data_IF_907608328874
#
_entry.id   IF_907608328874
#
_cell.length_a   1.000
_cell.length_b   1.000
_cell.length_c   1.000
_cell.angle_alpha   90.00
_cell.angle_beta   90.00
_cell.angle_gamma   90.00
#
_symmetry.space_group_name_H-M   'P 1'
#
loop_
_entity.id
_entity.type
_entity.pdbx_description
1 polymer ?
#
# COMPACT_ATOMS: atom_id res chain seq x y z
N UNK A 1 18.65 -16.75 27.86
CA UNK A 1 19.32 -16.02 26.88
C UNK A 1 18.52 -14.92 25.99
N UNK A 2 18.52 -13.70 26.05
CA UNK A 2 18.27 -12.43 26.07
C UNK A 2 17.40 -12.51 24.01
N UNK A 3 16.59 -12.04 23.95
CA UNK A 3 15.63 -11.76 22.46
C UNK A 3 16.85 -11.00 21.98
N UNK A 4 17.80 -10.38 22.46
CA UNK A 4 18.46 -8.98 21.61
C UNK A 4 20.00 -9.29 21.06
N UNK A 5 20.20 -10.98 21.84
CA UNK A 5 21.74 -11.89 21.43
C UNK A 5 21.18 -12.01 20.45
N UNK A 6 19.92 -12.89 19.80
CA UNK A 6 19.36 -13.16 18.45
C UNK A 6 18.98 -12.36 17.19
N UNK A 7 18.73 -10.97 17.96
CA UNK A 7 18.45 -10.25 17.25
C UNK A 7 19.80 -9.26 16.53
N UNK A 8 20.70 -9.39 17.14
CA UNK A 8 21.87 -8.66 16.61
C UNK A 8 22.94 -9.64 16.19
N UNK A 9 22.99 -11.13 16.44
CA UNK A 9 23.37 -12.05 15.38
C UNK A 9 22.89 -12.48 14.10
N UNK A 10 21.31 -11.91 14.43
CA UNK A 10 20.70 -12.07 12.86
C UNK A 10 21.12 -10.90 12.35
N UNK A 11 21.37 -9.62 12.70
CA UNK A 11 21.78 -8.81 12.00
C UNK A 11 23.18 -9.12 11.34
N UNK A 12 24.31 -9.31 12.19
CA UNK A 12 25.40 -9.56 11.88
C UNK A 12 25.60 -10.80 10.68
N UNK A 13 25.02 -12.36 10.77
CA UNK A 13 24.58 -12.75 9.59
C UNK A 13 23.94 -12.40 8.48
N UNK A 14 23.05 -11.27 8.28
CA UNK A 14 22.76 -11.13 7.28
C UNK A 14 23.14 -9.74 6.16
N UNK A 15 24.38 -9.12 7.21
CA UNK A 15 25.22 -8.11 6.81
C UNK A 15 26.08 -9.13 6.12
N UNK A 16 26.94 -10.19 6.54
CA UNK A 16 27.60 -10.97 6.29
C UNK A 16 27.26 -11.62 5.33
N UNK A 17 26.58 -12.32 4.79
CA UNK A 17 25.89 -13.15 3.77
C UNK A 17 25.94 -12.45 2.83
N UNK A 18 25.07 -10.99 2.77
CA UNK A 18 24.59 -10.04 1.86
C UNK A 18 25.88 -9.66 1.13
N UNK A 19 27.04 -9.18 1.58
CA UNK A 19 28.56 -8.59 1.55
C UNK A 19 28.90 -10.01 0.54
N UNK A 20 28.95 -11.05 0.66
CA UNK A 20 29.47 -11.86 0.18
C UNK A 20 28.88 -12.71 -1.18
N UNK A 21 27.81 -12.37 -0.80
CA UNK A 21 26.57 -13.27 -2.37
C UNK A 21 26.25 -11.63 -3.26
N UNK A 22 27.05 -12.35 -4.07
CA UNK A 22 26.61 -11.12 -5.63
C UNK A 22 24.73 -11.31 -6.28
N UNK A 23 24.62 -12.50 -5.78
CA UNK A 23 22.99 -13.00 -6.69
C UNK A 23 21.94 -12.14 -5.23
N UNK A 24 22.56 -11.95 -3.85
CA UNK A 24 21.45 -11.37 -3.43
C UNK A 24 21.33 -9.91 -3.54
N UNK A 25 20.09 -9.28 -3.61
CA UNK A 25 19.70 -7.78 -3.66
C UNK A 25 19.33 -7.47 -3.01
N UNK A 26 18.71 -5.81 -3.37
CA UNK A 26 18.45 -4.68 -2.03
C UNK A 26 17.37 -5.42 -1.53
N UNK A 27 16.24 -6.14 -1.90
CA UNK A 27 15.13 -6.29 -1.82
C UNK A 27 15.42 -7.79 -0.79
N UNK A 28 16.27 -8.14 -0.79
CA UNK A 28 16.29 -9.50 -0.29
C UNK A 28 16.65 -9.28 1.16
N UNK A 29 17.17 -7.97 1.22
CA UNK A 29 17.50 -7.56 3.05
C UNK A 29 15.88 -7.14 3.30
N UNK A 30 15.70 -7.68 5.02
CA UNK A 30 14.67 -7.64 5.68
C UNK A 30 14.32 -6.54 5.62
N UNK A 31 12.99 -6.09 5.31
CA UNK A 31 12.26 -4.26 5.51
C UNK A 31 12.93 -3.35 6.42
N UNK A 32 13.22 -4.22 7.56
CA UNK A 32 13.38 -3.48 9.29
C UNK A 32 14.49 -3.04 8.87
N UNK A 33 15.66 -3.94 8.70
CA UNK A 33 17.27 -4.17 8.62
C UNK A 33 17.54 -2.96 7.22
N UNK A 34 16.59 -2.96 6.05
CA UNK A 34 16.88 -2.50 4.90
C UNK A 34 16.78 -0.95 5.29
N UNK A 35 15.42 -0.22 6.02
CA UNK A 35 14.99 1.05 6.44
C UNK A 35 16.40 1.72 7.28
N UNK A 36 16.56 0.68 8.19
CA UNK A 36 17.89 1.19 8.80
C UNK A 36 19.16 1.81 8.25
N UNK A 37 19.31 1.11 7.02
CA UNK A 37 20.78 1.14 6.64
C UNK A 37 20.02 1.90 5.40
N UNK A 38 18.88 2.47 5.17
CA UNK A 38 18.99 3.13 3.74
C UNK A 38 19.65 4.73 3.67
N UNK A 39 20.38 4.81 2.05
CA UNK A 39 20.99 5.88 1.81
C UNK A 39 19.82 6.53 1.14
N UNK A 40 19.27 7.67 1.39
CA UNK A 40 18.51 8.36 0.54
C UNK A 40 18.95 9.37 -1.03
N UNK A 41 20.66 9.26 -0.67
CA UNK A 41 20.89 9.57 -2.25
C UNK A 41 21.02 8.62 -2.87
N UNK A 42 21.86 7.47 -2.69
CA UNK A 42 21.76 6.34 -3.46
C UNK A 42 20.35 5.44 -3.89
N UNK A 43 20.00 5.87 -3.16
CA UNK A 43 18.27 5.03 -2.70
C UNK A 43 18.36 4.02 -2.94
N UNK A 44 19.10 3.25 -1.97
CA UNK A 44 19.74 1.63 -1.43
C UNK A 44 20.48 1.73 -0.72
N UNK A 45 20.56 0.24 -0.16
CA UNK A 45 21.73 -0.16 0.73
C UNK A 45 22.72 0.09 -0.13
N UNK A 46 23.84 1.00 0.89
CA UNK A 46 25.62 0.75 0.85
C UNK A 46 26.02 -1.26 0.59
N UNK A 47 26.68 -1.61 -0.39
CA UNK A 47 27.68 -2.77 0.04
C UNK A 47 29.19 -2.57 -0.08
N UNK A 48 29.59 -2.75 1.04
CA UNK A 48 29.40 -3.88 2.03
C UNK A 48 28.39 -2.53 3.22
N UNK A 49 27.60 -4.01 3.80
CA UNK A 49 26.77 -3.83 4.95
C UNK A 49 27.81 -3.41 5.95
N UNK A 50 27.72 -1.97 6.87
CA UNK A 50 28.44 -1.73 8.29
C UNK A 50 27.72 -2.18 9.43
N UNK A 51 27.93 -2.65 9.68
CA UNK A 51 27.24 -3.12 11.18
C UNK A 51 28.07 -2.20 12.59
N UNK A 52 27.24 -1.33 12.93
CA UNK A 52 28.06 -0.31 14.45
C UNK A 52 26.48 -0.26 15.26
N UNK A 53 26.76 -0.03 16.67
CA UNK A 53 26.02 0.30 17.78
C UNK A 53 25.08 0.81 17.43
N UNK A 54 24.88 1.91 16.53
CA UNK A 54 23.75 2.93 15.98
C UNK A 54 22.67 2.07 15.20
N UNK A 55 22.94 1.40 14.12
CA UNK A 55 22.32 0.56 13.55
C UNK A 55 21.85 -0.13 14.17
N UNK A 56 22.46 -1.06 15.33
CA UNK A 56 21.18 -2.07 16.37
C UNK A 56 20.36 -1.46 17.02
N UNK A 57 21.00 -0.57 17.29
CA UNK A 57 20.09 0.82 18.27
C UNK A 57 18.59 0.94 16.96
N UNK A 58 18.97 1.50 16.23
CA UNK A 58 17.83 1.68 15.07
C UNK A 58 17.58 0.40 14.72
N UNK A 59 17.55 -0.81 14.60
CA UNK A 59 16.99 -1.67 14.15
C UNK A 59 15.96 -2.22 15.44
N UNK A 60 16.86 -2.62 16.32
CA UNK A 60 16.22 -3.23 17.66
C UNK A 60 15.91 -2.64 18.73
N UNK A 61 16.11 -1.18 19.08
CA UNK A 61 16.13 -0.83 20.02
C UNK A 61 17.31 -1.12 21.09
N UNK A 62 18.22 -1.97 21.03
CA UNK A 62 19.42 -2.30 21.75
C UNK A 62 20.45 -0.78 22.42
N UNK A 63 20.04 -0.55 23.22
CA UNK A 63 20.94 0.35 23.79
C UNK A 63 22.81 0.03 24.45
N UNK A 64 22.36 -1.09 24.81
CA UNK A 64 23.38 -1.78 25.32
C UNK A 64 24.28 -3.00 24.72
N UNK A 65 24.94 -2.71 23.54
CA UNK A 65 25.00 -3.64 22.43
C UNK A 65 26.62 -5.04 23.08
N UNK A 66 27.40 -4.31 23.77
CA UNK A 66 27.69 -5.25 24.91
C UNK A 66 27.27 -6.48 25.74
N UNK A 67 26.30 -5.78 26.33
CA UNK A 67 25.27 -7.28 26.58
C UNK A 67 24.34 -7.84 26.19
N UNK A 68 23.80 -7.32 24.74
CA UNK A 68 23.34 -8.35 23.87
C UNK A 68 24.19 -8.85 22.75
N UNK A 69 25.55 -8.98 22.71
CA UNK A 69 26.82 -10.02 22.45
C UNK A 69 26.96 -11.04 23.90
N UNK A 70 26.30 -11.25 24.58
CA UNK A 70 26.63 -11.78 25.83
C UNK A 70 25.82 -13.12 25.37
N UNK A 71 26.44 -14.47 25.54
CA UNK A 71 25.79 -15.77 25.60
C UNK A 71 26.03 -16.46 26.78
N UNK A 72 25.27 -16.46 27.83
CA UNK A 72 25.43 -16.84 29.12
C UNK A 72 26.45 -16.08 30.42
N UNK A 73 26.27 -14.57 29.89
CA UNK A 73 27.53 -13.81 30.70
C UNK A 73 28.43 -13.70 29.85
N UNK A 74 28.92 -14.44 28.70
CA UNK A 74 30.68 -14.84 28.33
C UNK A 74 30.10 -13.30 26.83
N UNK A 75 31.11 -13.27 26.70
CA UNK A 75 31.50 -12.67 25.10
C UNK A 75 30.62 -13.51 24.04
N UNK A 76 29.90 -13.14 22.78
CA UNK A 76 29.55 -14.34 21.76
C UNK A 76 30.93 -14.43 21.00
N UNK A 77 31.20 -15.88 21.03
CA UNK A 77 32.20 -16.39 20.62
C UNK A 77 32.72 -16.04 18.94
N UNK A 78 31.74 -15.59 18.51
CA UNK A 78 31.66 -15.37 16.51
C UNK A 78 31.94 -13.87 16.30
N UNK A 79 31.77 -12.94 17.47
CA UNK A 79 31.32 -11.80 17.16
C UNK A 79 32.65 -10.63 18.33
N UNK A 80 32.72 -9.53 17.19
CA UNK A 80 33.99 -8.64 18.01
C UNK A 80 33.23 -7.71 17.34
N UNK A 81 32.88 -6.63 18.76
CA UNK A 81 33.12 -4.95 19.07
C UNK A 81 34.32 -4.50 19.16
N UNK A 82 34.71 -3.45 18.34
CA UNK A 82 35.50 -2.23 18.13
C UNK A 82 35.13 -1.66 19.32
N UNK A 83 35.78 -1.27 20.02
CA UNK A 83 35.91 -0.15 21.26
C UNK A 83 35.90 0.84 20.88
N UNK A 84 36.28 1.00 19.92
CA UNK A 84 37.15 2.51 19.11
C UNK A 84 36.26 3.12 18.14
N UNK A 85 35.61 2.20 17.33
CA UNK A 85 34.67 2.53 16.24
C UNK A 85 33.29 2.18 16.44
N UNK A 86 33.22 1.70 17.59
CA UNK A 86 31.67 1.19 17.67
C UNK A 86 31.31 -0.14 16.85
N UNK A 87 31.71 -0.35 15.87
CA UNK A 87 31.89 -1.56 14.48
C UNK A 87 31.38 -3.18 15.65
N UNK A 88 30.59 -3.52 14.59
CA UNK A 88 30.41 -4.94 15.61
C UNK A 88 30.05 -5.81 14.12
N UNK A 89 31.25 -7.07 13.81
CA UNK A 89 31.13 -7.93 12.79
C UNK A 89 31.60 -9.17 13.54
N UNK A 90 31.15 -10.17 13.01
CA UNK A 90 31.66 -11.57 12.50
C UNK A 90 32.90 -11.62 12.56
N UNK A 91 33.93 -12.57 13.53
CA UNK A 91 35.22 -12.70 13.42
C UNK A 91 35.40 -13.50 11.92
N UNK A 92 36.38 -12.99 11.76
CA UNK A 92 36.98 -13.60 10.14
C UNK A 92 37.08 -15.05 10.28
N UNK A 93 36.08 -15.88 8.87
CA UNK A 93 35.69 -17.26 9.06
C UNK A 93 35.00 -17.81 9.90
N UNK A 94 34.25 -17.06 10.86
CA UNK A 94 33.52 -17.93 11.82
C UNK A 94 31.79 -18.00 10.97
N UNK A 95 31.85 -17.53 9.88
CA UNK A 95 30.22 -17.34 9.56
C UNK A 95 29.22 -18.81 9.88
N UNK A 96 30.05 -19.90 9.32
CA UNK A 96 29.43 -21.02 9.23
C UNK A 96 28.71 -21.33 10.58
N UNK A 97 30.25 -20.92 11.62
CA UNK A 97 29.62 -21.79 13.10
C UNK A 97 28.34 -20.80 13.72
N UNK A 98 28.94 -19.29 13.10
CA UNK A 98 27.98 -18.58 13.90
C UNK A 98 26.39 -18.75 12.76
N UNK A 99 26.13 -19.18 11.97
CA UNK A 99 24.91 -19.75 11.48
C UNK A 99 24.37 -21.08 12.55
N UNK A 100 25.02 -21.78 12.15
CA UNK A 100 25.11 -23.35 12.74
C UNK A 100 24.20 -22.94 14.62
N UNK A 101 25.23 -21.86 14.47
CA UNK A 101 24.93 -22.07 16.23
C UNK A 101 23.57 -21.15 16.32
N UNK A 102 23.26 -19.99 15.30
CA UNK A 102 22.01 -19.46 15.48
C UNK A 102 20.63 -20.41 15.65
N UNK A 103 20.83 -21.00 14.32
CA UNK A 103 19.76 -22.07 14.05
C UNK A 103 19.47 -22.87 14.93
N UNK A 104 20.41 -23.26 15.97
CA UNK A 104 20.22 -24.59 17.26
C UNK A 104 19.47 -23.71 18.36
N UNK A 105 18.66 -22.28 18.30
CA UNK A 105 18.20 -21.59 19.03
C UNK A 105 16.69 -21.70 18.88
N UNK A 106 16.01 -21.59 19.92
CA UNK A 106 15.05 -21.37 20.05
C UNK A 106 14.13 -20.03 19.00
N UNK A 107 13.37 -20.57 18.58
CA UNK A 107 12.83 -19.16 17.56
C UNK A 107 13.49 -18.64 16.39
N UNK A 108 15.16 -19.42 15.92
CA UNK A 108 15.42 -19.11 14.53
C UNK A 108 14.64 -19.71 13.38
N UNK A 109 14.33 -20.70 13.77
CA UNK A 109 13.40 -21.28 12.70
C UNK A 109 12.62 -19.97 12.15
N UNK A 110 11.88 -19.31 12.65
CA UNK A 110 10.28 -18.49 12.34
C UNK A 110 11.70 -17.29 11.99
N UNK A 111 12.68 -16.78 12.50
CA UNK A 111 13.76 -15.81 12.24
C UNK A 111 14.31 -15.80 10.55
N UNK A 112 14.85 -17.42 10.13
CA UNK A 112 15.47 -17.45 9.03
C UNK A 112 14.08 -17.50 7.96
N UNK A 113 12.75 -17.73 8.02
CA UNK A 113 11.57 -17.92 7.00
C UNK A 113 10.95 -16.30 7.32
N UNK A 114 11.39 -15.33 7.70
CA UNK A 114 11.66 -14.17 7.68
C UNK A 114 12.30 -13.26 7.30
N UNK A 115 13.31 -14.02 6.93
CA UNK A 115 14.60 -13.20 6.45
C UNK A 115 15.30 -13.99 5.30
N UNK A 116 14.76 -12.80 3.86
CA UNK A 116 15.69 -13.71 2.54
C UNK A 116 16.84 -13.94 2.57
N UNK A 117 17.51 -13.26 3.02
CA UNK A 117 19.20 -13.20 3.43
C UNK A 117 19.64 -14.59 4.07
N UNK A 118 18.42 -14.78 4.98
CA UNK A 118 19.27 -15.56 6.04
C UNK A 118 18.76 -16.93 5.55
N UNK A 119 17.64 -17.21 4.64
CA UNK A 119 16.83 -18.18 3.84
C UNK A 119 17.57 -18.59 2.73
N UNK A 120 18.68 -17.70 2.06
CA UNK A 120 18.98 -17.94 0.97
C UNK A 120 20.20 -18.67 1.59
N UNK A 121 20.90 -18.31 2.60
CA UNK A 121 22.14 -18.92 3.16
C UNK A 121 21.69 -20.54 3.45
N UNK A 122 20.54 -21.01 4.36
CA UNK A 122 20.38 -22.32 4.40
C UNK A 122 20.29 -23.01 3.53
N UNK A 123 19.13 -22.30 2.56
CA UNK A 123 18.42 -23.08 1.78
C UNK A 123 19.27 -23.62 0.39
N UNK A 124 20.23 -22.61 -0.17
CA UNK A 124 21.49 -22.60 -1.12
C UNK A 124 22.65 -23.08 -0.80
N UNK A 125 23.07 -22.65 0.04
CA UNK A 125 24.60 -22.84 0.55
C UNK A 125 24.38 -23.85 1.43
N UNK A 126 23.73 -23.80 2.85
CA UNK A 126 23.80 -25.49 3.32
C UNK A 126 23.02 -26.08 2.73
N UNK A 127 22.69 -26.06 2.15
CA UNK A 127 21.67 -27.00 1.26
C UNK A 127 20.29 -28.13 2.18
N UNK A 128 19.73 -26.81 2.61
CA UNK A 128 18.49 -27.21 3.81
C UNK A 128 17.25 -27.23 2.66
N UNK A 129 16.66 -28.50 2.91
CA UNK A 129 15.89 -28.87 1.89
C UNK A 129 14.29 -28.39 2.32
N UNK A 130 14.22 -28.09 3.80
CA UNK A 130 13.11 -27.34 4.21
C UNK A 130 13.14 -25.88 4.28
N UNK A 131 13.93 -25.52 3.48
CA UNK A 131 14.30 -23.76 3.23
C UNK A 131 14.12 -23.25 2.23
N UNK A 132 12.95 -22.65 1.24
CA UNK A 132 12.72 -22.45 0.16
C UNK A 132 12.78 -20.53 0.18
N UNK A 133 14.12 -20.26 -0.22
CA UNK A 133 14.42 -18.64 -0.60
C UNK A 133 13.58 -17.81 -1.33
N UNK A 134 13.20 -18.47 -2.31
CA UNK A 134 12.07 -18.02 -3.27
C UNK A 134 10.93 -17.63 -2.69
N UNK A 135 10.16 -18.60 -1.67
CA UNK A 135 9.23 -18.47 -1.35
C UNK A 135 9.62 -17.21 -0.05
N UNK A 136 10.43 -17.03 1.03
CA UNK A 136 10.44 -16.20 1.52
C UNK A 136 10.36 -14.71 1.08
N UNK A 137 11.62 -14.84 -0.43
CA UNK A 137 11.84 -13.44 -1.07
C UNK A 137 10.68 -13.21 -0.94
N UNK A 138 9.87 -13.78 -1.63
CA UNK A 138 8.42 -13.15 -2.05
C UNK A 138 7.57 -12.49 -1.18
N UNK A 139 7.52 -13.05 -0.14
CA UNK A 139 7.12 -12.32 1.10
C UNK A 139 7.82 -10.92 2.08
N UNK A 140 9.14 -10.60 1.46
CA UNK A 140 9.45 -9.59 2.11
C UNK A 140 9.26 -8.42 0.95
N UNK A 141 8.84 -7.22 1.57
CA UNK A 141 8.13 -5.84 0.98
C UNK A 141 9.67 -5.74 0.11
N UNK A 142 9.11 -5.01 -1.44
CA UNK A 142 10.04 -4.47 -2.11
C UNK A 142 10.77 -2.87 -1.52
N UNK A 143 11.82 -2.50 -1.65
CA UNK A 143 12.00 -1.25 -1.26
C UNK A 143 11.25 -0.27 -1.53
N UNK A 144 10.35 -0.27 -2.98
CA UNK A 144 9.12 0.58 -3.15
C UNK A 144 8.20 0.85 -2.22
N UNK A 145 7.63 0.09 -1.27
CA UNK A 145 7.13 -0.29 -0.25
C UNK A 145 7.51 0.45 1.13
N UNK A 146 8.24 1.12 1.05
CA UNK A 146 8.61 1.89 2.21
C UNK A 146 8.71 2.98 2.04
N UNK A 147 8.19 4.16 3.04
CA UNK A 147 8.55 5.68 3.40
C UNK A 147 9.19 6.23 3.03
N UNK A 148 10.45 5.45 3.40
CA UNK A 148 12.04 5.91 3.05
C UNK A 148 12.11 6.49 1.51
N UNK A 149 11.91 5.10 0.47
CA UNK A 149 12.05 4.89 -0.21
C UNK A 149 11.47 6.28 -1.39
N UNK A 150 10.29 6.75 -0.77
CA UNK A 150 9.21 7.74 -1.07
C UNK A 150 9.81 9.17 -1.13
N UNK A 151 10.30 9.09 0.24
CA UNK A 151 10.93 10.49 0.83
C UNK A 151 12.10 10.84 0.03
N UNK A 152 12.99 9.67 -0.42
CA UNK A 152 13.89 10.02 -1.30
C UNK A 152 13.99 10.40 -2.49
N UNK A 153 12.53 10.01 -3.29
CA UNK A 153 12.23 10.79 -4.54
C UNK A 153 11.84 11.63 -4.23
N UNK A 154 11.12 12.36 -3.19
CA UNK A 154 10.35 13.64 -2.50
C UNK A 154 11.41 14.53 -2.79
N UNK A 155 12.68 14.07 -2.11
CA UNK A 155 13.64 15.05 -1.81
C UNK A 155 14.51 15.33 -3.17
N UNK A 156 14.55 14.60 -4.07
CA UNK A 156 15.50 14.68 -4.90
C UNK A 156 14.10 15.88 -5.75
N UNK A 157 13.06 15.43 -6.24
CA UNK A 157 12.01 16.45 -7.38
C UNK A 157 12.07 17.85 -6.03
N UNK A 158 12.32 18.02 -4.76
CA UNK A 158 12.02 18.94 -4.13
C UNK A 158 13.46 20.27 -4.39
N UNK A 159 14.49 19.45 -4.60
CA UNK A 159 15.80 20.12 -4.88
C UNK A 159 16.05 20.63 -6.72
N UNK A 160 15.15 20.13 -7.49
CA UNK A 160 14.82 20.41 -8.85
C UNK A 160 14.52 21.63 -8.69
N UNK A 161 15.32 22.40 -9.44
CA UNK A 161 15.01 24.63 -9.33
C UNK A 161 13.64 24.34 -9.75
N UNK A 162 12.54 24.57 -8.75
CA UNK A 162 11.27 25.22 -8.38
C UNK A 162 10.30 24.31 -9.17
N UNK A 163 10.62 23.46 -9.98
CA UNK A 163 9.41 23.06 -10.84
C UNK A 163 8.64 21.54 -9.82
N UNK A 164 9.31 20.91 -9.06
CA UNK A 164 9.10 18.95 -8.31
C UNK A 164 8.42 19.54 -7.41
N UNK A 165 8.55 20.74 -6.47
CA UNK A 165 7.70 20.91 -5.41
C UNK A 165 6.00 21.12 -5.67
N UNK A 166 5.79 21.92 -6.81
CA UNK A 166 4.83 22.06 -7.22
C UNK A 166 3.93 21.15 -7.94
N UNK A 167 4.82 19.96 -8.70
CA UNK A 167 4.22 18.68 -8.84
C UNK A 167 3.74 17.70 -7.80
N UNK A 168 4.76 18.25 -6.34
CA UNK A 168 4.02 17.20 -5.14
C UNK A 168 2.89 17.88 -4.61
N UNK A 169 2.30 19.16 -4.76
CA UNK A 169 1.06 19.38 -4.56
C UNK A 169 -0.36 18.77 -5.47
N UNK A 170 -0.50 18.26 -6.14
CA UNK A 170 -1.11 17.58 -7.58
C UNK A 170 -2.16 16.05 -6.91
N UNK A 171 -1.24 15.75 -6.14
CA UNK A 171 -0.69 14.08 -5.63
C UNK A 171 -0.95 14.20 -4.08
N UNK A 172 -1.42 13.16 -3.33
CA UNK A 172 -0.77 12.64 -2.23
C UNK A 172 -0.42 11.14 -2.14
N UNK A 173 0.98 11.16 -1.95
CA UNK A 173 1.95 9.80 -1.97
C UNK A 173 1.82 8.89 -1.28
N UNK A 174 1.66 7.55 -1.17
CA UNK A 174 1.65 7.15 -0.01
C UNK A 174 2.02 5.45 -0.12
N UNK A 175 3.02 5.61 0.80
CA UNK A 175 3.77 3.93 1.17
C UNK A 175 2.57 2.71 1.27
N UNK A 176 2.24 1.94 0.95
CA UNK A 176 1.62 0.48 1.16
C UNK A 176 1.55 0.61 2.94
N UNK A 177 2.67 0.46 3.41
CA UNK A 177 2.96 0.51 4.76
C UNK A 177 1.93 1.43 5.72
N UNK A 178 1.79 2.61 5.41
CA UNK A 178 1.19 3.60 5.67
C UNK A 178 -0.88 3.56 5.36
N UNK A 179 -1.28 2.38 4.18
CA UNK A 179 -2.33 2.30 3.90
C UNK A 179 -3.00 1.36 5.13
N UNK A 180 -4.36 2.10 5.60
CA UNK A 180 -4.73 1.61 6.91
C UNK A 180 -5.63 0.70 6.40
N UNK A 181 -6.47 0.36 5.27
CA UNK A 181 -7.17 -0.48 4.35
C UNK A 181 -6.42 -1.86 4.01
N UNK A 182 -6.88 -3.21 4.43
CA UNK A 182 -6.45 -4.73 3.72
C UNK A 182 -7.47 -5.26 3.08
N UNK A 183 -7.09 -5.64 2.26
CA UNK A 183 -7.82 -6.66 1.32
C UNK A 183 -9.04 -7.63 1.89
N UNK A 184 -8.43 -7.89 3.02
CA UNK A 184 -9.26 -9.18 3.91
C UNK A 184 -10.44 -8.46 4.02
N UNK A 185 -10.26 -7.25 4.56
CA UNK A 185 -11.40 -7.03 4.77
C UNK A 185 -12.97 -5.94 4.25
N UNK A 186 -12.58 -6.18 3.01
CA UNK A 186 -13.21 -5.86 1.80
C UNK A 186 -13.76 -6.99 1.72
N UNK A 187 -15.73 -6.71 1.67
CA UNK A 187 -16.05 -7.75 0.85
C UNK A 187 -16.58 -7.58 -0.34
N UNK A 188 -16.04 -8.30 -1.29
CA UNK A 188 -15.78 -8.61 -2.90
C UNK A 188 -16.85 -9.44 -3.38
N UNK A 189 -17.13 -8.72 -4.09
CA UNK A 189 -17.64 -9.61 -5.65
C UNK A 189 -16.85 -10.62 -6.60
N UNK A 190 -17.31 -11.76 -6.59
CA UNK A 190 -16.60 -12.67 -7.29
C UNK A 190 -15.83 -11.99 -8.68
N UNK A 191 -16.29 -11.42 -9.33
CA UNK A 191 -15.92 -10.59 -10.25
C UNK A 191 -15.22 -9.41 -10.11
N UNK A 192 -14.95 -8.72 -9.12
CA UNK A 192 -14.00 -8.05 -8.13
C UNK A 192 -12.66 -8.87 -8.04
N UNK A 193 -13.16 -10.28 -7.80
CA UNK A 193 -12.14 -11.39 -7.23
C UNK A 193 -11.28 -11.44 -8.50
N UNK A 194 -11.93 -12.10 -9.47
CA UNK A 194 -11.64 -12.36 -10.42
C UNK A 194 -10.81 -11.21 -11.39
N UNK A 195 -11.05 -9.98 -10.91
CA UNK A 195 -10.42 -8.60 -11.46
C UNK A 195 -8.37 -8.46 -11.18
N UNK A 196 -9.24 -8.63 -9.32
CA UNK A 196 -7.97 -8.07 -8.81
C UNK A 196 -7.10 -9.23 -9.10
N UNK A 197 -7.36 -10.32 -9.44
CA UNK A 197 -5.94 -11.79 -10.08
C UNK A 197 -5.23 -11.12 -12.00
N UNK A 198 -6.23 -10.78 -12.01
CA UNK A 198 -5.91 -10.26 -13.35
C UNK A 198 -4.70 -9.16 -13.66
N UNK A 199 -5.21 -8.19 -11.94
CA UNK A 199 -4.21 -6.96 -12.11
C UNK A 199 -3.30 -7.69 -11.31
N UNK A 200 -2.87 -8.84 -10.54
CA UNK A 200 -1.58 -9.31 -9.64
C UNK A 200 -1.12 -10.32 -11.02
N UNK A 201 -1.89 -10.78 -11.59
CA UNK A 201 -1.05 -11.66 -12.77
C UNK A 201 -0.28 -10.39 -13.91
N UNK A 202 -0.90 -9.58 -13.92
CA UNK A 202 -0.79 -8.58 -14.96
C UNK A 202 0.74 -7.80 -14.18
N UNK A 203 0.56 -7.51 -13.08
CA UNK A 203 1.90 -7.22 -12.69
C UNK A 203 3.14 -8.20 -12.08
N UNK A 204 2.92 -9.22 -12.11
CA UNK A 204 3.70 -10.16 -11.65
C UNK A 204 3.88 -10.74 -13.29
N UNK A 205 4.02 -10.54 -14.45
CA UNK A 205 4.16 -11.33 -15.92
C UNK A 205 4.79 -9.92 -16.43
N UNK A 206 5.18 -8.73 -15.86
CA UNK A 206 5.32 -7.45 -16.93
C UNK A 206 6.00 -7.81 -17.99
N UNK A 207 7.12 -8.02 -17.80
CA UNK A 207 8.39 -8.95 -18.76
C UNK A 207 8.09 -9.99 -19.64
N UNK A 208 6.79 -10.89 -19.25
CA UNK A 208 6.17 -11.29 -20.61
C UNK A 208 5.56 -10.71 -21.46
N UNK A 209 4.65 -9.88 -21.00
CA UNK A 209 3.92 -9.16 -22.05
C UNK A 209 4.78 -7.95 -22.43
N UNK A 210 5.95 -7.82 -22.40
CA UNK A 210 7.26 -6.79 -22.94
C UNK A 210 7.58 -7.64 -23.86
N UNK A 211 7.69 -9.25 -24.05
CA UNK A 211 8.28 -10.11 -24.84
C UNK A 211 7.39 -9.98 -25.89
N UNK A 212 6.12 -10.12 -26.26
CA UNK A 212 5.15 -10.33 -26.42
C UNK A 212 4.85 -9.30 -27.16
N UNK A 213 5.26 -8.13 -26.96
CA UNK A 213 4.45 -6.79 -27.72
C UNK A 213 3.30 -6.21 -27.22
N UNK A 214 3.26 -6.55 -25.72
CA UNK A 214 1.59 -6.04 -25.42
C UNK A 214 1.69 -5.30 -24.58
N UNK A 215 2.03 -4.35 -24.86
CA UNK A 215 2.39 -2.65 -24.03
C UNK A 215 0.90 -2.05 -23.54
N UNK A 216 -0.18 -1.90 -23.75
CA UNK A 216 -1.57 -1.33 -23.57
C UNK A 216 -2.04 -2.23 -22.40
N UNK A 217 -1.39 -2.27 -21.04
CA UNK A 217 -2.25 -3.28 -20.54
C UNK A 217 -2.03 -2.10 -18.68
N UNK A 218 -2.93 -2.29 -17.79
CA UNK A 218 -3.22 -1.73 -16.76
C UNK A 218 -3.90 -0.23 -16.53
N UNK A 219 -4.68 -0.22 -17.17
CA UNK A 219 -5.98 0.86 -17.52
C UNK A 219 -7.57 0.30 -16.62
N UNK A 220 -7.42 0.72 -15.33
CA UNK A 220 -8.73 0.25 -15.13
C UNK A 220 -9.75 1.38 -14.71
N UNK A 221 -10.41 0.92 -14.82
CA UNK A 221 -12.11 2.08 -14.47
C UNK A 221 -13.03 1.45 -13.59
N UNK A 222 -12.82 2.32 -12.16
CA UNK A 222 -13.94 1.47 -10.99
C UNK A 222 -15.39 2.67 -11.00
N UNK A 223 -16.05 1.89 -11.63
CA UNK A 223 -17.44 2.75 -11.45
C UNK A 223 -18.40 1.91 -10.41
N UNK A 224 -19.53 2.80 -10.49
CA UNK A 224 -20.39 2.95 -9.18
C UNK A 224 -21.18 3.65 -8.45
N UNK A 225 -22.07 3.83 -7.43
CA UNK A 225 -22.45 4.79 -6.64
C UNK A 225 -21.38 5.13 -5.67
N UNK A 226 -21.33 5.98 -5.17
CA UNK A 226 -20.71 6.75 -4.19
C UNK A 226 -20.78 5.54 -2.45
N UNK A 227 -19.51 5.35 -1.81
CA UNK A 227 -19.56 4.81 -0.43
C UNK A 227 -19.89 3.00 -0.74
N UNK A 228 -19.51 2.78 -1.98
CA UNK A 228 -19.26 1.33 -1.83
C UNK A 228 -17.94 0.84 -1.84
N UNK A 229 -16.86 1.23 -2.18
CA UNK A 229 -15.69 1.10 -1.67
C UNK A 229 -14.82 1.10 -2.74
N UNK A 230 -14.54 2.06 -3.72
CA UNK A 230 -13.59 1.97 -4.84
C UNK A 230 -12.45 2.85 -4.59
N UNK A 231 -11.99 3.66 -3.70
CA UNK A 231 -11.17 4.36 -2.99
C UNK A 231 -10.76 3.08 -1.98
N UNK A 232 -11.12 2.66 -1.33
CA UNK A 232 -11.02 1.48 -0.48
C UNK A 232 -10.06 0.55 -0.98
N UNK A 233 -11.04 -0.34 -2.12
CA UNK A 233 -9.94 -1.38 -2.91
C UNK A 233 -9.25 -0.75 -3.44
N UNK A 234 -9.01 0.38 -4.27
CA UNK A 234 -7.84 1.24 -4.75
C UNK A 234 -6.43 1.07 -3.71
N UNK A 235 -6.63 1.58 -2.52
CA UNK A 235 -5.67 1.65 -1.14
C UNK A 235 -5.62 -0.07 -0.98
N UNK A 236 -6.01 -0.54 -0.64
CA UNK A 236 -6.09 -2.10 -0.21
C UNK A 236 -5.05 -3.04 -1.28
N UNK A 237 -5.86 -2.25 -2.43
CA UNK A 237 -4.47 -3.30 -3.93
C UNK A 237 -2.80 -2.75 -3.76
N UNK A 238 -3.00 -1.70 -3.16
CA UNK A 238 -1.34 -0.84 -3.10
C UNK A 238 -0.69 -1.48 -2.20
N UNK A 239 -1.41 -1.95 -0.82
CA UNK A 239 -0.88 -2.56 0.40
C UNK A 239 -0.87 -3.76 0.17
N UNK A 240 -1.36 -4.60 -0.80
CA UNK A 240 -1.72 -5.74 -1.05
C UNK A 240 -0.15 -6.47 -2.00
N UNK A 241 -0.41 -5.23 -2.79
CA UNK A 241 0.77 -5.98 -4.54
C UNK A 241 2.33 -4.68 -3.98
N UNK A 242 2.53 -4.32 -2.83
CA UNK A 242 3.30 -4.00 -1.68
C UNK A 242 3.81 -2.73 -3.03
N UNK A 243 3.08 -1.73 -3.72
CA UNK A 243 3.23 -0.81 -4.06
C UNK A 243 2.80 0.35 -3.98
N UNK A 244 3.84 1.96 -3.72
CA UNK A 244 3.03 3.06 -3.61
C UNK A 244 1.70 3.41 -4.53
N UNK A 245 1.16 3.94 -3.82
CA UNK A 245 -0.29 5.03 -4.34
C UNK A 245 0.29 6.19 -4.54
N UNK A 246 -0.17 6.97 -5.64
CA UNK A 246 -0.15 8.41 -6.03
C UNK A 246 -1.59 8.62 -6.01
N UNK A 247 -2.12 9.04 -5.06
CA UNK A 247 -3.50 9.43 -5.68
C UNK A 247 -3.87 11.07 -6.04
N UNK A 248 -4.89 11.01 -7.09
CA UNK A 248 -4.73 12.30 -7.49
C UNK A 248 -6.58 12.38 -7.46
N UNK A 249 -6.46 14.13 -6.93
CA UNK A 249 -7.70 14.64 -6.67
C UNK A 249 -8.02 15.25 -8.22
N UNK A 250 -9.04 15.53 -8.98
CA UNK A 250 -8.85 16.66 -10.36
C UNK A 250 -9.09 17.75 -9.90
N UNK A 251 -10.19 18.06 -8.41
CA UNK A 251 -9.93 19.38 -7.93
C UNK A 251 -8.69 20.09 -7.67
N UNK A 252 -7.24 19.16 -7.61
CA UNK A 252 -5.90 19.87 -7.32
C UNK A 252 -5.36 19.98 -8.74
N UNK A 253 -5.92 19.70 -10.01
CA UNK A 253 -5.64 20.15 -11.06
C UNK A 253 -6.18 21.10 -12.03
N UNK A 254 -7.23 21.26 -11.14
CA UNK A 254 -8.16 22.29 -11.99
C UNK A 254 -8.15 23.50 -11.12
N UNK A 255 -6.60 24.54 -12.20
CA UNK A 255 -6.62 26.09 -11.02
C UNK A 255 -7.80 27.06 -11.92
N UNK A 256 -7.67 28.19 -11.24
CA UNK A 256 -8.47 29.23 -11.59
C UNK A 256 -8.13 29.50 -13.26
N UNK A 257 -7.11 29.56 -13.67
CA UNK A 257 -6.35 29.84 -14.56
C UNK A 257 -6.35 28.70 -15.76
N UNK A 258 -7.02 28.64 -16.73
CA UNK A 258 -7.38 27.22 -17.52
C UNK A 258 -6.18 26.84 -18.16
N UNK A 259 -5.29 27.23 -18.44
CA UNK A 259 -4.14 27.21 -19.12
C UNK A 259 -3.04 26.46 -18.39
N UNK A 260 -3.24 26.03 -17.38
CA UNK A 260 -2.39 25.37 -16.49
C UNK A 260 -3.13 24.03 -15.71
N UNK A 261 -4.18 24.10 -16.17
CA UNK A 261 -4.89 22.39 -16.04
C UNK A 261 -4.05 21.74 -16.69
N UNK A 262 -3.94 22.07 -18.24
CA UNK A 262 -3.16 20.90 -18.93
C UNK A 262 -2.03 20.64 -18.23
N UNK A 263 -1.23 21.37 -18.42
CA UNK A 263 0.42 21.63 -18.01
C UNK A 263 -0.01 20.25 -16.63
N UNK A 264 -0.66 20.37 -15.51
CA UNK A 264 -0.91 20.23 -14.16
C UNK A 264 -1.85 18.40 -14.97
N UNK A 265 -1.91 18.12 -15.64
CA UNK A 265 -2.11 16.73 -16.01
C UNK A 265 -1.13 16.21 -16.55
N UNK A 266 0.08 16.75 -16.72
CA UNK A 266 1.19 16.28 -17.88
C UNK A 266 1.83 16.19 -16.77
N UNK A 267 2.30 16.71 -15.79
CA UNK A 267 2.66 16.97 -14.45
C UNK A 267 2.56 16.11 -13.68
N UNK A 268 1.21 15.43 -13.53
CA UNK A 268 0.98 14.63 -12.53
C UNK A 268 1.14 13.38 -13.19
N UNK A 269 0.89 12.62 -14.29
CA UNK A 269 1.43 11.61 -15.39
C UNK A 269 2.90 11.35 -14.80
N UNK A 270 3.65 12.80 -15.33
CA UNK A 270 5.14 12.72 -15.07
C UNK A 270 5.63 12.14 -13.70
N UNK A 271 5.16 12.38 -12.83
CA UNK A 271 4.81 12.23 -11.13
C UNK A 271 4.83 11.09 -11.18
N UNK A 272 3.67 10.56 -11.65
CA UNK A 272 3.57 9.07 -11.38
C UNK A 272 4.44 8.04 -11.95
N UNK A 273 5.42 8.58 -13.30
CA UNK A 273 6.18 7.73 -13.68
C UNK A 273 7.33 7.48 -12.81
N UNK A 274 7.79 8.72 -11.91
CA UNK A 274 8.43 9.31 -10.94
C UNK A 274 8.70 7.83 -10.17
N UNK A 275 7.45 7.59 -9.17
CA UNK A 275 7.23 6.29 -8.15
C UNK A 275 6.95 5.04 -8.80
N UNK A 276 7.51 5.00 -10.49
CA UNK A 276 7.32 3.70 -10.91
C UNK A 276 8.64 2.37 -9.74
N UNK A 277 7.44 1.15 -9.76
CA UNK A 277 6.77 0.53 -9.84
C UNK A 277 4.97 1.54 -8.49
N UNK A 278 4.04 2.15 -9.64
CA UNK A 278 3.07 2.80 -8.55
C UNK A 278 1.56 2.23 -9.23
N UNK A 279 0.43 2.68 -7.69
CA UNK A 279 -0.72 2.59 -8.80
C UNK A 279 -1.12 4.07 -8.68
N UNK A 280 -1.21 4.53 -9.79
CA UNK A 280 -2.06 6.12 -10.18
C UNK A 280 -3.28 6.14 -10.01
N UNK A 281 -4.20 6.70 -8.90
CA UNK A 281 -5.82 6.72 -8.21
C UNK A 281 -5.82 7.72 -8.78
N UNK A 282 -7.21 8.00 -9.67
CA UNK A 282 -7.86 9.26 -10.10
C UNK A 282 -9.32 8.90 -9.48
N UNK A 283 -9.47 9.50 -8.66
CA UNK A 283 -10.83 10.21 -7.95
C UNK A 283 -11.62 10.88 -8.74
N UNK A 284 -12.90 11.02 -9.18
CA UNK A 284 -14.05 11.64 -9.30
C UNK A 284 -13.62 12.30 -10.80
N UNK A 285 -13.48 10.55 -11.58
CA UNK A 285 -13.34 10.98 -12.58
C UNK A 285 -14.05 11.64 -14.10
N UNK A 286 -15.08 11.85 -13.27
CA UNK A 286 -16.41 12.41 -14.04
C UNK A 286 -16.47 13.91 -13.92
N UNK A 287 -15.92 14.84 -13.32
CA UNK A 287 -15.41 15.97 -13.29
C UNK A 287 -15.08 16.55 -13.83
N UNK A 288 -13.76 15.90 -14.93
CA UNK A 288 -13.90 16.55 -16.73
C UNK A 288 -14.13 15.80 -17.42
N UNK A 289 -14.81 14.59 -17.47
CA UNK A 289 -15.58 14.19 -18.27
C UNK A 289 -17.03 14.57 -18.54
N UNK A 290 -18.06 15.53 -17.43
CA UNK A 290 -18.98 16.31 -17.65
C UNK A 290 -18.89 17.37 -18.53
N UNK A 291 -17.38 18.46 -18.60
CA UNK A 291 -17.17 19.27 -18.70
C UNK A 291 -17.55 19.72 -20.78
N UNK A 292 -17.18 17.88 -21.17
CA UNK A 292 -18.00 18.40 -22.96
C UNK A 292 -19.17 19.02 -23.03
N UNK A 293 -20.61 18.47 -22.00
CA UNK A 293 -21.86 18.87 -22.54
C UNK A 293 -22.72 20.20 -21.91
N UNK A 294 -21.37 21.29 -21.44
CA UNK A 294 -21.93 22.64 -21.64
C UNK A 294 -22.07 23.58 -22.67
N UNK A 295 -22.69 23.81 -22.85
CA UNK A 295 -23.01 24.40 -24.07
C UNK A 295 -22.19 25.79 -24.23
N UNK A 296 -21.99 26.67 -23.36
CA UNK A 296 -21.34 27.94 -24.10
C UNK A 296 -19.71 28.33 -23.29
N UNK A 297 -18.93 27.27 -22.67
CA UNK A 297 -17.88 28.36 -22.18
C UNK A 297 -16.27 27.07 -22.44
N UNK A 298 -15.83 26.94 -23.02
CA UNK A 298 -14.35 26.81 -23.00
C UNK A 298 -13.74 25.44 -23.95
N UNK A 299 -13.14 26.61 -25.17
CA UNK A 299 -11.94 25.63 -25.23
C UNK A 299 -10.96 25.07 -24.62
N UNK A 300 -10.80 25.15 -23.64
CA UNK A 300 -9.67 25.24 -22.58
C UNK A 300 -10.02 24.07 -21.92
N UNK A 301 -11.40 23.53 -21.87
CA UNK A 301 -12.22 22.80 -20.55
C UNK A 301 -11.69 21.29 -21.97
N UNK A 302 -11.90 21.58 -23.31
CA UNK A 302 -12.14 20.30 -24.11
C UNK A 302 -10.49 20.11 -24.21
N UNK A 303 -9.66 21.44 -24.08
CA UNK A 303 -8.04 20.79 -24.28
C UNK A 303 -7.74 19.90 -23.31
N UNK A 304 -7.57 20.77 -22.05
CA UNK A 304 -7.70 19.57 -20.69
C UNK A 304 -8.08 18.31 -20.95
N UNK A 305 -9.22 17.93 -21.32
CA UNK A 305 -9.47 16.47 -21.65
C UNK A 305 -9.12 15.48 -22.87
N UNK A 306 -8.74 16.54 -23.63
CA UNK A 306 -8.24 15.50 -24.48
C UNK A 306 -6.35 15.72 -24.15
N UNK A 307 -6.20 16.57 -23.24
CA UNK A 307 -4.77 16.33 -22.74
C UNK A 307 -4.41 15.06 -21.88
N UNK A 308 -5.73 15.05 -20.92
CA UNK A 308 -6.24 14.40 -20.14
C UNK A 308 -6.40 12.83 -20.76
N UNK A 309 -7.05 12.55 -22.14
CA UNK A 309 -7.33 11.31 -22.63
C UNK A 309 -5.65 10.92 -23.22
N UNK A 310 -4.82 11.83 -24.04
CA UNK A 310 -3.95 11.72 -24.06
C UNK A 310 -2.83 10.89 -23.62
N UNK A 311 -3.00 12.03 -22.06
CA UNK A 311 -1.98 11.49 -20.96
C UNK A 311 -2.32 9.53 -20.34
N UNK A 312 -3.38 9.34 -20.45
CA UNK A 312 -4.03 8.23 -20.69
C UNK A 312 -3.72 7.27 -21.67
N UNK A 313 -3.83 7.60 -23.06
CA UNK A 313 -3.08 6.56 -24.26
C UNK A 313 -1.97 6.42 -23.75
N UNK A 314 -0.87 7.58 -22.94
CA UNK A 314 0.91 7.45 -22.99
C UNK A 314 1.17 7.01 -21.79
N UNK A 315 0.13 6.31 -20.90
CA UNK A 315 0.45 5.53 -19.90
C UNK A 315 0.60 3.73 -19.43
N UNK A 316 1.57 3.15 -19.24
CA UNK A 316 1.24 1.75 -19.49
C UNK A 316 2.31 0.56 -18.14
N UNK A 317 1.44 -0.09 -17.71
CA UNK A 317 1.80 -0.58 -16.61
C UNK A 317 3.45 -1.12 -17.27
N UNK A 318 2.99 -1.69 -18.57
CA UNK A 318 4.49 -2.26 -18.89
C UNK A 318 5.18 -1.72 -19.24
N UNK A 319 5.57 -0.86 -20.12
CA UNK A 319 6.30 0.31 -19.97
C UNK A 319 6.86 1.54 -18.61
N UNK A 320 5.89 1.55 -18.22
CA UNK A 320 6.25 2.88 -17.50
C UNK A 320 5.88 2.97 -15.50
N UNK A 321 5.32 1.03 -15.71
CA UNK A 321 5.19 0.33 -14.31
C UNK A 321 4.22 1.46 -13.66
N UNK A 322 3.18 1.82 -14.45
CA UNK A 322 1.94 2.13 -13.89
C UNK A 322 0.91 1.86 -14.04
N UNK A 323 0.15 1.38 -13.36
CA UNK A 323 -1.05 0.87 -12.67
C UNK A 323 -2.10 1.90 -12.81
N UNK A 324 -2.63 2.34 -13.99
CA UNK A 324 -3.50 3.54 -13.90
C UNK A 324 -5.11 3.42 -13.63
N UNK A 325 -5.48 3.49 -12.28
CA UNK A 325 -6.94 3.61 -11.61
C UNK A 325 -8.23 4.39 -12.24
N UNK A 326 -8.78 4.70 -12.85
CA UNK A 326 -10.06 6.12 -12.51
C UNK A 326 -10.90 5.47 -11.98
N UNK A 327 -11.57 6.12 -11.32
CA UNK A 327 -12.67 6.01 -10.67
C UNK A 327 -14.06 7.32 -10.17
N UNK A 328 -15.34 6.43 -10.60
CA UNK A 328 -16.04 7.56 -11.03
C UNK A 328 -17.61 6.89 -10.38
N UNK A 329 -18.32 8.25 -10.28
CA UNK A 329 -19.68 7.63 -9.37
C UNK A 329 -21.02 8.19 -10.51
N UNK A 330 -20.20 8.50 -12.22
CA UNK A 330 -21.50 8.96 -12.60
C UNK A 330 -20.83 8.44 -14.21
N UNK A 331 -21.47 7.07 -14.51
CA UNK A 331 -21.51 5.67 -15.57
C UNK A 331 -22.04 6.68 -16.87
N UNK A 332 -23.29 7.31 -16.49
CA UNK A 332 -23.97 7.47 -17.39
C UNK A 332 -23.52 9.38 -18.50
N UNK A 333 -22.46 9.86 -17.68
CA UNK A 333 -22.05 11.18 -18.05
C UNK A 333 -20.40 11.11 -18.64
N UNK A 334 -19.80 9.74 -18.65
CA UNK A 334 -18.90 9.58 -19.53
C UNK A 334 -18.90 9.38 -21.09
N UNK A 335 -17.99 9.64 -21.67
CA UNK A 335 -17.55 9.65 -23.29
C UNK A 335 -17.58 8.52 -23.69
N UNK A 336 -18.03 8.25 -24.47
CA UNK A 336 -17.36 6.63 -25.09
C UNK A 336 -16.25 6.80 -25.64
N UNK A 337 -15.35 7.66 -25.68
CA UNK A 337 -14.24 8.01 -25.75
C UNK A 337 -13.58 7.61 -24.68
N UNK A 338 -13.62 7.94 -23.28
CA UNK A 338 -13.46 7.22 -22.29
C UNK A 338 -12.79 5.94 -22.23
N UNK A 339 -14.41 5.27 -22.42
CA UNK A 339 -14.41 4.06 -22.14
C UNK A 339 -13.78 3.40 -22.63
N UNK A 340 -13.35 3.82 -23.78
CA UNK A 340 -12.39 2.95 -25.17
C UNK A 340 -10.68 2.99 -24.70
N UNK A 341 -10.56 3.44 -23.43
CA UNK A 341 -9.24 3.69 -23.34
C UNK A 341 -8.55 2.68 -21.75
N UNK A 342 -9.53 2.63 -21.11
CA UNK A 342 -9.73 1.46 -19.97
C UNK A 342 -9.72 -0.15 -20.33
N UNK A 343 -8.92 -0.93 -20.35
CA UNK A 343 -8.74 -2.60 -20.89
C UNK A 343 -9.65 -3.50 -19.34
N UNK A 344 -10.34 -2.80 -18.57
CA UNK A 344 -10.86 -3.36 -17.71
C UNK A 344 -11.70 -2.20 -16.65
N UNK A 345 -13.01 -2.88 -16.80
CA UNK A 345 -14.17 -2.13 -15.98
C UNK A 345 -14.77 -2.83 -14.65
N UNK A 346 -14.68 -2.12 -13.19
CA UNK A 346 -14.52 -2.84 -12.81
C UNK A 346 -16.15 -2.37 -11.89
N UNK A 347 -17.43 -2.65 -11.79
CA UNK A 347 -18.41 -2.39 -11.18
C UNK A 347 -18.73 -2.48 -9.82
N UNK A 348 -18.47 -1.53 -9.03
CA UNK A 348 -19.02 -1.39 -7.55
C UNK A 348 -21.09 -1.20 -7.31
N UNK A 349 -21.19 -1.88 -6.75
CA UNK A 349 -22.84 -2.01 -7.34
C UNK A 349 -22.91 -1.73 -5.41
N UNK A 350 -24.00 -1.38 -5.19
CA UNK A 350 -24.36 -1.51 -3.67
C UNK A 350 -24.44 -2.94 -2.87
N UNK A 351 -24.36 -3.26 -1.80
CA UNK A 351 -24.27 -4.31 -1.29
C UNK A 351 -25.49 -5.49 -1.24
N UNK A 352 -25.23 -6.26 -1.70
CA UNK A 352 -26.30 -7.41 -1.47
C UNK A 352 -26.62 -7.54 0.15
N UNK A 353 -27.74 -8.06 0.27
CA UNK A 353 -28.50 -8.38 1.64
C UNK A 353 -26.98 -9.34 2.62
N UNK A 354 -26.55 -10.34 1.68
CA UNK A 354 -25.62 -11.12 2.24
C UNK A 354 -23.88 -10.24 2.67
N UNK A 355 -23.82 -9.70 1.74
CA UNK A 355 -22.73 -9.07 1.49
C UNK A 355 -22.82 -7.36 2.77
N UNK A 356 -24.02 -7.06 3.15
CA UNK A 356 -24.06 -5.77 4.72
C UNK A 356 -24.15 -6.49 5.64
N UNK A 357 -24.35 -8.20 5.79
CA UNK A 357 -24.00 -8.75 6.91
C UNK A 357 -22.85 -9.27 7.33
N UNK A 358 -22.23 -9.47 6.02
CA UNK A 358 -20.72 -9.72 5.97
C UNK A 358 -19.91 -8.09 6.43
N UNK A 359 -20.15 -7.07 5.79
CA UNK A 359 -19.48 -5.70 6.07
C UNK A 359 -19.90 -5.16 7.37
N UNK A 360 -21.20 -5.66 8.37
CA UNK A 360 -21.24 -5.61 9.52
C UNK A 360 -20.62 -6.21 10.41
N UNK A 361 -20.47 -8.02 9.76
CA UNK A 361 -19.83 -8.66 11.07
C UNK A 361 -18.06 -8.52 10.68
N UNK A 362 -17.69 -7.67 9.59
CA UNK A 362 -16.43 -7.29 9.74
C UNK A 362 -16.18 -5.91 10.48
N UNK A 363 -16.86 -5.00 10.19
CA UNK A 363 -17.14 -3.53 11.00
C UNK A 363 -16.93 -4.23 12.67
N UNK A 364 -17.61 -4.66 13.12
CA UNK A 364 -18.23 -5.43 14.60
C UNK A 364 -16.99 -6.10 14.98
N UNK A 365 -16.39 -7.05 14.62
CA UNK A 365 -15.31 -7.65 15.12
C UNK A 365 -14.38 -7.02 16.05
N UNK A 366 -14.17 -5.68 15.93
CA UNK A 366 -13.30 -5.28 16.73
C UNK A 366 -14.10 -4.24 17.77
N UNK A 367 -15.63 -4.17 18.08
CA UNK A 367 -16.36 -4.27 19.09
C UNK A 367 -17.01 -5.09 19.85
N UNK A 368 -17.40 -5.03 21.21
CA UNK A 368 -17.88 -5.74 22.13
C UNK A 368 -19.46 -5.46 22.16
N UNK A 369 -19.65 -6.41 22.18
CA UNK A 369 -21.07 -6.67 22.15
C UNK A 369 -21.96 -7.65 21.48
N UNK A 370 -23.45 -7.74 21.57
CA UNK A 370 -23.85 -8.89 20.76
C UNK A 370 -25.01 -8.85 19.86
N UNK A 371 -25.23 -8.41 18.70
CA UNK A 371 -25.96 -7.92 18.13
C UNK A 371 -25.95 -9.25 16.96
N UNK A 372 -27.53 -8.86 16.66
CA UNK A 372 -28.16 -9.80 15.74
C UNK A 372 -27.67 -8.86 13.98
N UNK A 373 -26.82 -9.34 13.58
CA UNK A 373 -26.25 -8.71 12.00
C UNK A 373 -27.30 -9.01 10.83
N UNK A 374 -27.65 -9.86 10.69
CA UNK A 374 -28.75 -10.39 9.83
C UNK A 374 -29.98 -9.53 9.74
N UNK A 375 -30.48 -9.07 11.20
CA UNK A 375 -32.08 -8.42 11.24
C UNK A 375 -31.40 -6.98 11.06
N UNK A 376 -30.26 -6.47 11.40
CA UNK A 376 -29.71 -4.93 10.85
C UNK A 376 -29.64 -4.85 9.57
N UNK A 377 -28.94 -6.07 8.72
CA UNK A 377 -28.63 -5.70 7.19
C UNK A 377 -30.20 -6.08 6.41
N UNK A 378 -31.27 -6.64 6.96
CA UNK A 378 -32.58 -6.60 6.38
C UNK A 378 -33.04 -5.26 6.44
N UNK A 379 -32.62 -4.15 7.56
CA UNK A 379 -33.25 -3.25 7.66
C UNK A 379 -32.54 -2.27 7.01
N UNK A 380 -31.36 -2.10 6.60
CA UNK A 380 -30.51 -1.58 5.89
C UNK A 380 -30.34 -1.68 4.49
N UNK A 381 -31.64 -1.63 3.31
CA UNK A 381 -31.75 -2.34 2.20
C UNK A 381 -31.22 -0.88 1.34
N UNK A 382 -30.73 -0.52 0.59
CA UNK A 382 -29.76 0.43 -0.75
C UNK A 382 -28.80 0.89 0.62
N UNK A 383 -28.33 0.59 1.28
CA UNK A 383 -27.17 0.95 2.06
C UNK A 383 -25.55 1.02 1.91
N UNK A 384 -24.79 1.41 1.51
CA UNK A 384 -23.42 1.66 1.20
C UNK A 384 -22.95 0.60 2.00
N UNK A 385 -21.55 0.03 1.66
CA UNK A 385 -20.44 0.42 2.76
C UNK A 385 -20.30 1.41 3.76
N UNK A 386 -20.26 2.94 3.08
CA UNK A 386 -19.93 4.02 3.90
C UNK A 386 -21.33 4.33 4.77
N UNK A 387 -22.31 4.19 4.33
CA UNK A 387 -23.62 4.07 5.76
C UNK A 387 -23.80 3.27 6.57
N UNK A 388 -23.19 1.77 6.18
CA UNK A 388 -23.59 1.13 7.18
C UNK A 388 -22.14 1.03 8.54
N UNK A 389 -20.99 1.74 7.62
CA UNK A 389 -20.23 2.22 8.80
C UNK A 389 -20.34 3.39 9.69
N UNK A 390 -21.18 4.35 8.90
CA UNK A 390 -21.90 5.88 9.85
C UNK A 390 -22.92 4.93 10.66
N UNK A 391 -23.58 3.77 10.42
CA UNK A 391 -24.59 3.46 11.06
C UNK A 391 -23.82 2.88 12.67
N UNK A 392 -22.83 1.90 12.39
CA UNK A 392 -21.71 1.54 13.37
C UNK A 392 -21.43 2.75 14.47
N UNK A 393 -20.79 3.20 13.26
CA UNK A 393 -20.21 4.72 14.15
C UNK A 393 -21.41 5.39 15.44
N UNK A 394 -22.33 5.62 14.90
CA UNK A 394 -23.27 6.64 15.29
C UNK A 394 -23.99 5.49 16.73
N UNK A 395 -24.02 4.45 16.76
CA UNK A 395 -24.21 3.47 17.52
C UNK A 395 -23.18 3.53 18.82
N UNK A 396 -22.25 2.76 18.38
CA UNK A 396 -21.00 3.25 19.52
C UNK A 396 -20.86 4.56 20.55
N UNK A 397 -21.46 5.57 19.69
CA UNK A 397 -21.37 7.26 19.93
C UNK A 397 -22.47 6.78 21.07
N UNK A 398 -23.72 6.35 20.87
CA UNK A 398 -24.50 6.23 21.45
C UNK A 398 -24.49 5.88 22.71
N UNK A 399 -23.59 3.99 22.44
CA UNK A 399 -23.50 3.81 23.58
C UNK A 399 -22.13 4.16 24.89
N UNK A 400 -21.70 5.05 24.03
CA UNK A 400 -20.53 5.59 24.90
C UNK A 400 -21.24 6.60 25.74
N UNK A 401 -22.28 7.52 25.07
CA UNK A 401 -23.03 8.69 25.90
C UNK A 401 -23.88 7.90 26.91
N UNK A 402 -23.89 6.50 27.21
CA UNK A 402 -24.76 5.98 28.03
C UNK A 402 -23.63 5.27 28.85
N UNK A 403 -22.44 5.56 28.86
CA UNK A 403 -21.05 5.36 29.43
C UNK A 403 -21.00 3.68 29.67
N UNK A 404 -21.20 3.11 28.66
CA UNK A 404 -21.12 1.97 27.91
C UNK A 404 -19.89 1.60 27.13
N UNK A 405 -19.03 0.16 26.79
CA UNK A 405 -17.97 0.10 25.73
C UNK A 405 -18.55 -0.66 24.80
N UNK A 406 -19.69 -1.53 25.30
CA UNK A 406 -20.72 -2.84 24.39
C UNK A 406 -21.68 -2.23 23.69
N UNK A 407 -21.97 -2.79 22.47
CA UNK A 407 -23.11 -2.55 21.82
C UNK A 407 -24.70 -4.01 22.25
N UNK A 408 -25.28 -3.20 22.21
CA UNK A 408 -26.49 -3.89 22.37
C UNK A 408 -27.35 -3.56 20.64
N UNK A 409 -28.22 -4.20 20.78
CA UNK A 409 -29.27 -4.15 19.29
C UNK A 409 -30.21 -3.37 19.11
N UNK A 410 -30.45 -2.54 19.97
CA UNK A 410 -31.09 -1.54 20.10
C UNK A 410 -30.65 -0.22 20.01
N UNK A 411 -28.97 0.02 19.79
CA UNK A 411 -28.11 1.00 19.57
C UNK A 411 -28.30 1.08 18.44
N UNK A 412 -27.83 0.41 17.29
CA UNK A 412 -27.68 -0.34 16.05
C UNK A 412 -29.23 0.00 15.42
N UNK A 413 -30.29 -0.46 15.68
CA UNK A 413 -31.38 -0.09 15.57
C UNK A 413 -31.69 1.58 15.51
N UNK A 414 -31.65 2.18 16.93
CA UNK A 414 -32.10 3.58 16.72
C UNK A 414 -30.98 4.26 15.65
N UNK A 415 -30.17 3.71 15.77
CA UNK A 415 -28.63 4.51 14.68
C UNK A 415 -29.29 4.18 12.96
N UNK A 416 -29.81 3.08 12.73
CA UNK A 416 -30.53 2.80 11.60
C UNK A 416 -31.91 4.02 11.43
N UNK A 417 -32.44 4.19 12.45
CA UNK A 417 -33.89 5.24 12.39
C UNK A 417 -33.58 6.14 12.35
N UNK A 418 -32.50 6.69 12.74
CA UNK A 418 -31.22 8.04 12.97
C UNK A 418 -30.82 8.26 11.07
N UNK A 419 -30.16 7.17 10.96
CA UNK A 419 -29.38 7.66 9.74
C UNK A 419 -30.81 7.85 8.25
N UNK A 420 -31.65 6.85 8.11
CA UNK A 420 -32.97 7.10 7.50
C UNK A 420 -33.25 8.54 7.62
N UNK A 421 -33.69 8.98 9.15
CA UNK A 421 -34.33 10.13 8.83
C UNK A 421 -33.42 11.18 8.46
N UNK A 422 -32.00 11.41 8.31
CA UNK A 422 -31.34 12.15 8.03
C UNK A 422 -31.62 12.34 6.58
N UNK A 423 -31.31 11.12 5.72
CA UNK A 423 -31.39 10.79 4.42
C UNK A 423 -32.66 11.38 4.03
N UNK A 424 -33.74 10.89 4.94
CA UNK A 424 -35.03 11.76 4.39
C UNK A 424 -35.25 13.16 4.17
N UNK A 425 -34.25 13.72 5.54
CA UNK A 425 -34.41 15.18 4.92
C UNK A 425 -33.55 16.08 4.07
N UNK A 426 -32.71 15.22 4.15
CA UNK A 426 -31.60 15.50 2.97
C UNK A 426 -32.31 15.39 1.71
N UNK A 427 -33.49 14.52 1.00
CA UNK A 427 -34.09 14.54 -0.12
C UNK A 427 -34.92 15.56 -0.30
N UNK A 428 -35.57 15.55 0.54
CA UNK A 428 -36.97 16.57 1.03
C UNK A 428 -35.82 18.63 0.60
N UNK A 429 -34.98 18.33 0.85
CA UNK A 429 -33.79 19.56 0.76
C UNK A 429 -33.54 19.92 -0.74
N UNK A 430 -33.07 19.00 -1.29
CA UNK A 430 -32.98 19.10 -2.52
C UNK A 430 -33.86 18.62 -3.36
N UNK A 431 -35.27 18.93 -3.60
CA UNK A 431 -36.47 18.77 -3.95
C UNK A 431 -37.20 20.25 -3.67
N UNK A 432 -36.67 20.99 -2.97
CA UNK A 432 -37.01 22.80 -3.13
C UNK A 432 -36.40 23.66 -3.66
N UNK A 433 -34.87 23.08 -4.36
CA UNK A 433 -34.13 23.75 -5.08
C UNK A 433 -34.59 23.62 -6.97
#
# INVERSE_FOLDING_TARGET
MTSETLDVVELLLTAEIYNNQNELIVNDIPSKIRRALWDAKTRNVSKPIKVNKNVIKTVFGIENTEDALKVNGKPFAYAVLDAYSGSVRLTEGSLDSAAAWFKKQDGSMDRILENPVLAYYFGNVAEEKEINYKEVASKNPPKEASREWIESIIEELSDEKGSGKEWLKLAYIKAPEEVRESMDELILTERQKNELQKIELAIKNKEHFKNIGLYDIGKVLFVGPPGTGKTSFARALSKKISIPIVEVHLSMITDQYLGETSKNIDRVFALAKKFNPCIMFIDEFDFIATSRTAHDEHSAIKQAVNTLLKAIDNVSLVEDGVLLIAATNHTRKLDEAVWRRFDEIVDFERPTLEMREDILNTILKRIEGTVDTASIAKKTEEYTGSDLRMVVREAVLSALLDNRYHLVQSDLENAVKSFDRRSGLKMTAFIED
#
